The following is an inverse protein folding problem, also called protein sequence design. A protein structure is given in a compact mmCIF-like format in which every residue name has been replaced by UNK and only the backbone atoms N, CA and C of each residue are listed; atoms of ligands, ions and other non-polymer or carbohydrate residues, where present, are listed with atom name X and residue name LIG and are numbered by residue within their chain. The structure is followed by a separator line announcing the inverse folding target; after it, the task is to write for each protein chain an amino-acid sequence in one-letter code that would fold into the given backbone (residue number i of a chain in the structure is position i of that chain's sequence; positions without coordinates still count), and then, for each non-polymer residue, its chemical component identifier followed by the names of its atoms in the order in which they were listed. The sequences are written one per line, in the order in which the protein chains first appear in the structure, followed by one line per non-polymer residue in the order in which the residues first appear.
data_IF_081478672462
#
_entry.id   IF_081478672462
#
_cell.length_a   1.000
_cell.length_b   1.000
_cell.length_c   1.000
_cell.angle_alpha   90.00
_cell.angle_beta   90.00
_cell.angle_gamma   90.00
#
_symmetry.space_group_name_H-M   'P 1'
#
loop_
_entity.id
_entity.type
_entity.pdbx_description
1 polymer ?
#
# COMPACT_ATOMS: atom_id res chain seq x y z
N UNK A 1 13.88 -13.53 -24.01
CA UNK A 1 13.25 -13.07 -24.27
C UNK A 1 11.63 -13.10 -23.73
N UNK A 2 11.31 -12.27 -22.93
CA UNK A 2 10.06 -12.29 -21.89
C UNK A 2 8.76 -12.79 -22.89
N UNK A 3 8.20 -13.94 -21.90
CA UNK A 3 6.99 -14.00 -22.36
C UNK A 3 5.91 -14.07 -21.78
N UNK A 4 5.08 -13.13 -22.58
CA UNK A 4 3.50 -12.14 -21.60
C UNK A 4 2.71 -12.58 -22.33
N UNK A 5 1.56 -13.70 -21.20
CA UNK A 5 0.61 -13.91 -22.14
C UNK A 5 -0.88 -13.24 -21.49
N UNK A 6 -0.67 -11.98 -21.17
CA UNK A 6 -1.69 -10.80 -20.87
C UNK A 6 -1.55 -9.81 -21.90
N UNK A 7 -1.04 -9.87 -22.62
CA UNK A 7 -0.31 -8.73 -24.00
C UNK A 7 -1.23 -9.18 -25.24
N UNK A 8 -0.73 -10.78 -24.91
CA UNK A 8 -1.02 -11.30 -26.46
C UNK A 8 0.20 -10.73 -27.60
N UNK A 9 0.85 -10.10 -27.82
CA UNK A 9 2.07 -9.38 -28.23
C UNK A 9 1.05 -8.64 -29.36
N UNK A 10 -0.10 -9.03 -30.15
CA UNK A 10 -0.37 -8.85 -31.34
C UNK A 10 -0.70 -6.97 -31.40
N UNK A 11 -1.69 -6.75 -30.13
CA UNK A 11 -1.90 -5.14 -30.05
C UNK A 11 -1.07 -4.45 -29.93
N UNK A 12 0.44 -4.49 -29.43
CA UNK A 12 1.48 -4.04 -29.71
C UNK A 12 2.05 -4.06 -30.91
N UNK A 13 2.07 -4.76 -31.32
CA UNK A 13 2.58 -5.07 -32.86
C UNK A 13 1.63 -3.75 -33.83
N UNK A 14 0.33 -4.35 -33.54
CA UNK A 14 -0.49 -3.18 -34.26
C UNK A 14 -0.49 -2.07 -34.04
N UNK A 15 -0.22 -1.42 -32.79
CA UNK A 15 0.05 -0.27 -32.03
C UNK A 15 1.34 0.53 -33.40
N UNK A 16 2.17 -0.19 -33.20
CA UNK A 16 3.33 0.44 -33.95
C UNK A 16 3.21 0.60 -35.04
N UNK A 17 2.39 -0.58 -36.26
CA UNK A 17 2.36 -0.22 -37.38
C UNK A 17 1.09 0.90 -37.27
N UNK A 18 0.40 1.47 -36.87
CA UNK A 18 -0.80 2.15 -36.78
C UNK A 18 0.07 4.24 -36.78
N UNK A 19 1.13 3.91 -35.73
CA UNK A 19 1.94 5.02 -35.52
C UNK A 19 2.65 5.13 -36.58
N UNK A 20 3.36 3.96 -37.19
CA UNK A 20 4.29 4.37 -38.60
C UNK A 20 3.82 4.52 -39.73
N UNK A 21 2.35 4.28 -39.81
CA UNK A 21 1.33 4.51 -40.91
C UNK A 21 1.14 6.57 -40.98
N UNK A 22 1.01 7.16 -39.49
CA UNK A 22 0.61 7.95 -39.03
C UNK A 22 1.97 8.89 -40.04
N UNK A 23 3.08 8.38 -38.89
CA UNK A 23 4.25 9.05 -39.10
C UNK A 23 4.61 9.16 -40.71
N UNK A 24 4.61 8.53 -41.55
CA UNK A 24 4.51 8.38 -42.89
C UNK A 24 3.53 9.51 -43.57
N UNK A 25 2.21 9.80 -42.72
CA UNK A 25 1.39 10.57 -43.15
C UNK A 25 0.13 9.65 -44.37
N UNK A 26 0.04 8.23 -44.44
CA UNK A 26 -0.80 7.00 -44.67
C UNK A 26 -1.79 7.14 -43.72
N UNK A 27 -2.07 7.46 -42.74
CA UNK A 27 -3.52 7.67 -41.99
C UNK A 27 -3.18 8.98 -41.68
N UNK A 28 -4.26 9.89 -41.13
CA UNK A 28 -4.60 10.93 -40.47
C UNK A 28 -4.31 10.69 -38.31
N UNK A 29 -4.44 11.43 -37.80
CA UNK A 29 -4.50 11.02 -36.67
C UNK A 29 -6.10 10.80 -35.79
N UNK A 30 -6.57 11.71 -36.60
CA UNK A 30 -8.55 11.30 -36.31
C UNK A 30 -8.72 9.79 -36.64
N UNK A 31 -7.87 8.95 -37.65
CA UNK A 31 -8.26 7.82 -37.96
C UNK A 31 -8.06 6.60 -36.97
N UNK A 32 -7.07 7.19 -36.20
CA UNK A 32 -6.61 6.09 -35.31
C UNK A 32 -7.19 6.34 -33.20
N UNK A 33 -7.70 7.49 -33.22
CA UNK A 33 -8.38 8.32 -32.10
C UNK A 33 -9.39 7.52 -32.03
N UNK A 34 -9.78 7.40 -30.70
CA UNK A 34 -11.71 6.78 -30.50
C UNK A 34 -12.51 7.91 -30.45
N UNK A 35 -13.42 7.36 -31.40
CA UNK A 35 -14.72 8.61 -31.09
C UNK A 35 -15.73 7.68 -30.34
N UNK A 36 -16.32 8.30 -29.50
CA UNK A 36 -17.55 7.75 -28.47
C UNK A 36 -18.92 7.20 -29.31
N UNK A 37 -19.28 6.07 -29.24
CA UNK A 37 -20.69 5.70 -30.00
C UNK A 37 -21.52 7.13 -29.82
N UNK A 38 -22.05 6.94 -30.58
CA UNK A 38 -23.37 7.78 -30.84
C UNK A 38 -24.16 8.09 -30.01
N UNK A 39 -24.82 6.46 -29.38
CA UNK A 39 -25.66 6.41 -28.37
C UNK A 39 -25.11 6.73 -26.79
N UNK A 40 -23.58 7.17 -26.58
CA UNK A 40 -23.01 7.54 -25.98
C UNK A 40 -22.41 6.27 -25.03
N UNK A 41 -22.86 5.08 -25.45
CA UNK A 41 -22.78 3.46 -24.66
C UNK A 41 -21.02 3.51 -24.80
N UNK A 42 -20.65 3.38 -23.16
CA UNK A 42 -18.91 2.93 -23.65
C UNK A 42 -18.44 1.57 -23.32
N UNK A 43 -19.48 0.94 -22.91
CA UNK A 43 -19.41 -0.65 -22.48
C UNK A 43 -19.42 -1.61 -23.78
N UNK A 44 -18.52 -2.12 -24.10
CA UNK A 44 -18.47 -3.26 -25.04
C UNK A 44 -17.59 -2.30 -26.24
N UNK A 45 -17.46 -1.29 -26.02
CA UNK A 45 -16.25 -0.47 -27.26
C UNK A 45 -14.83 -0.71 -26.86
N UNK A 46 -13.98 0.05 -27.41
CA UNK A 46 -12.65 0.30 -27.57
C UNK A 46 -12.06 1.10 -26.63
N UNK A 47 -12.94 1.24 -25.50
CA UNK A 47 -12.42 3.08 -24.91
C UNK A 47 -11.12 2.95 -24.42
N UNK A 48 -10.62 3.49 -24.63
CA UNK A 48 -9.15 3.89 -24.02
C UNK A 48 -8.86 3.96 -22.66
N UNK A 49 -7.69 3.18 -22.03
CA UNK A 49 -7.72 3.67 -20.43
C UNK A 49 -7.50 4.88 -20.21
N UNK A 50 -8.24 5.56 -19.23
CA UNK A 50 -8.18 6.59 -19.32
C UNK A 50 -7.11 7.43 -18.77
N UNK A 51 -5.91 6.37 -18.12
CA UNK A 51 -4.53 6.94 -17.57
C UNK A 51 -3.56 6.26 -18.51
N UNK A 52 -4.00 6.24 -19.97
CA UNK A 52 -2.91 5.99 -21.00
C UNK A 52 -2.00 6.37 -21.39
N UNK A 53 -2.65 7.74 -21.90
CA UNK A 53 -1.92 8.86 -22.46
C UNK A 53 -0.75 9.81 -21.08
N UNK A 54 -1.30 9.52 -20.26
CA UNK A 54 -0.38 10.20 -18.60
C UNK A 54 0.57 9.44 -18.25
N UNK A 55 0.14 8.14 -18.43
CA UNK A 55 1.37 6.79 -18.27
C UNK A 55 2.49 6.95 -19.50
N UNK A 56 1.90 6.94 -20.37
CA UNK A 56 2.99 7.03 -21.86
C UNK A 56 3.81 8.61 -21.78
N UNK A 57 3.62 9.92 -21.77
CA UNK A 57 4.10 10.50 -21.44
C UNK A 57 4.73 10.69 -20.00
N UNK A 58 4.94 10.01 -18.74
CA UNK A 58 5.59 10.00 -17.65
C UNK A 58 4.60 11.42 -16.96
N UNK A 59 3.47 11.50 -16.77
CA UNK A 59 2.43 12.94 -16.16
C UNK A 59 1.78 12.03 -15.31
N UNK A 60 1.81 10.78 -15.06
CA UNK A 60 0.76 9.71 -14.38
C UNK A 60 1.55 10.06 -12.94
N UNK A 61 0.71 10.35 -12.15
CA UNK A 61 1.02 10.06 -10.71
C UNK A 61 0.83 8.68 -10.06
N UNK A 62 1.54 7.73 -9.45
CA UNK A 62 1.85 6.70 -8.82
C UNK A 62 1.74 7.13 -6.87
N UNK A 63 1.27 6.23 -5.69
CA UNK A 63 0.95 6.51 -4.67
C UNK A 63 2.17 7.18 -3.95
N UNK A 64 3.07 6.91 -5.05
CA UNK A 64 4.66 7.11 -4.24
C UNK A 64 4.69 8.21 -4.74
N UNK A 65 4.61 8.96 -5.77
CA UNK A 65 4.73 10.34 -6.73
C UNK A 65 3.83 11.42 -6.13
N UNK A 66 3.03 11.27 -5.52
CA UNK A 66 1.67 12.00 -4.81
C UNK A 66 2.70 12.95 -3.48
N UNK A 67 3.82 11.82 -2.58
CA UNK A 67 4.58 11.84 -1.84
C UNK A 67 4.73 13.69 -1.60
N UNK A 68 5.89 13.77 -2.96
CA UNK A 68 6.27 15.23 -3.20
C UNK A 68 5.35 15.96 -3.58
N UNK A 69 4.33 15.94 -3.78
CA UNK A 69 3.11 16.83 -4.10
C UNK A 69 2.53 17.21 -3.10
N UNK A 70 2.57 16.19 -1.81
CA UNK A 70 1.78 16.83 -0.19
C UNK A 70 1.82 18.44 -0.03
N UNK A 71 0.57 19.12 0.28
CA UNK A 71 1.18 20.58 1.60
C UNK A 71 2.58 20.28 2.10
N UNK A 72 2.99 21.79 2.44
CA UNK A 72 4.21 21.83 3.46
C UNK A 72 3.20 21.46 4.71
N UNK A 73 3.84 21.32 5.57
CA UNK A 73 3.97 20.65 6.92
C UNK A 73 3.27 18.99 7.10
N UNK A 74 3.23 18.30 5.89
CA UNK A 74 2.90 16.82 5.92
C UNK A 74 3.62 16.12 6.46
N UNK A 75 3.07 15.63 7.25
CA UNK A 75 4.04 14.14 8.15
C UNK A 75 4.30 12.92 7.79
N UNK A 76 5.24 12.30 7.95
CA UNK A 76 5.59 11.41 7.28
C UNK A 76 5.76 10.68 8.65
N UNK A 77 4.79 9.35 8.24
CA UNK A 77 4.55 7.96 9.05
C UNK A 77 5.38 7.04 8.87
N UNK A 78 6.43 6.10 8.97
CA UNK A 78 6.92 4.94 9.70
C UNK A 78 6.48 4.08 10.81
N UNK A 79 5.96 3.07 10.36
CA UNK A 79 5.69 1.71 11.50
C UNK A 79 6.73 1.06 11.92
N UNK A 80 6.49 0.65 13.12
CA UNK A 80 7.49 -0.24 13.92
C UNK A 80 6.44 -1.49 13.92
N UNK A 81 7.14 -2.59 13.20
CA UNK A 81 6.50 -3.77 13.45
C UNK A 81 7.10 -4.68 14.59
N UNK A 82 6.72 -5.69 14.78
CA UNK A 82 7.12 -6.89 16.05
C UNK A 82 8.07 -7.07 15.32
N UNK A 83 8.39 -7.96 14.19
CA UNK A 83 9.39 -8.47 14.33
C UNK A 83 9.75 -9.80 14.57
N UNK A 84 8.34 -10.68 15.88
CA UNK A 84 8.03 -11.47 16.12
C UNK A 84 7.22 -12.27 15.58
N UNK A 85 7.40 -13.82 15.45
CA UNK A 85 6.11 -15.21 15.33
C UNK A 85 4.49 -14.75 16.35
N UNK A 86 5.25 -15.06 17.52
CA UNK A 86 3.84 -14.87 18.27
C UNK A 86 4.62 -14.30 19.71
N UNK A 87 4.59 -13.54 20.47
CA UNK A 87 5.24 -13.22 21.58
C UNK A 87 4.14 -11.95 22.29
N UNK A 88 4.05 -12.32 23.70
CA UNK A 88 3.95 -10.90 24.70
C UNK A 88 5.01 -9.74 24.51
N UNK A 89 4.29 -8.87 24.38
CA UNK A 89 4.74 -7.12 24.60
C UNK A 89 4.61 -7.05 26.03
N UNK A 90 6.27 -6.82 27.04
CA UNK A 90 6.37 -7.12 28.38
C UNK A 90 6.91 -5.56 28.79
N UNK A 91 7.28 -4.77 27.44
CA UNK A 91 7.59 -3.11 27.53
C UNK A 91 7.53 -2.22 26.46
N UNK A 92 7.26 -1.55 26.14
CA UNK A 92 7.46 -0.43 24.76
C UNK A 92 8.41 0.54 25.25
N UNK A 93 9.43 0.97 24.77
CA UNK A 93 10.11 2.54 25.59
C UNK A 93 10.01 3.64 23.73
N UNK A 94 9.61 4.22 24.17
CA UNK A 94 9.48 5.45 22.92
C UNK A 94 10.45 6.73 23.25
N UNK A 95 11.17 6.24 24.34
CA UNK A 95 11.69 7.99 24.32
C UNK A 95 13.26 8.34 23.77
N UNK A 96 13.47 7.47 23.37
CA UNK A 96 14.91 7.89 22.58
C UNK A 96 14.10 8.34 20.76
N UNK A 97 13.07 7.54 20.37
CA UNK A 97 12.58 7.90 18.99
C UNK A 97 12.04 9.12 19.42
N UNK A 98 11.09 9.31 20.19
CA UNK A 98 10.79 10.69 20.29
C UNK A 98 11.32 12.09 21.07
N UNK A 99 12.62 11.99 21.28
CA UNK A 99 13.60 12.26 21.70
C UNK A 99 14.19 12.94 19.99
N UNK A 100 14.37 12.39 19.39
CA UNK A 100 14.68 12.22 17.95
C UNK A 100 14.60 14.34 17.07
N UNK A 101 15.40 14.85 16.69
CA UNK A 101 15.32 16.06 15.95
C UNK A 101 14.51 15.46 14.60
N UNK A 102 13.14 16.61 14.96
CA UNK A 102 11.74 16.11 13.44
C UNK A 102 10.89 15.13 13.59
N UNK A 103 11.30 14.24 15.08
CA UNK A 103 9.94 13.57 15.30
C UNK A 103 8.81 14.80 16.28
N UNK A 104 7.78 14.17 15.49
CA UNK A 104 6.34 14.97 15.89
C UNK A 104 5.72 13.91 16.74
N UNK A 105 5.31 12.93 16.96
CA UNK A 105 5.36 11.99 17.84
C UNK A 105 4.96 10.66 17.73
N UNK A 106 5.50 10.03 18.21
CA UNK A 106 5.20 8.74 18.38
C UNK A 106 3.89 7.71 18.92
N UNK A 107 2.96 7.25 18.18
CA UNK A 107 2.05 6.99 18.93
C UNK A 107 1.68 5.22 19.06
N UNK A 108 1.08 4.92 20.17
CA UNK A 108 0.97 2.98 20.06
C UNK A 108 -0.49 3.44 20.55
N UNK A 109 -0.53 2.30 21.02
CA UNK A 109 -2.39 1.25 21.34
C UNK A 109 -2.61 2.57 21.85
N UNK A 110 -2.41 2.79 23.38
CA UNK A 110 -3.00 3.59 24.37
C UNK A 110 -3.34 5.10 23.91
N UNK A 111 -2.35 5.36 22.91
CA UNK A 111 -3.05 6.82 22.14
C UNK A 111 -4.39 6.46 20.40
N UNK A 112 -4.74 5.41 20.89
CA UNK A 112 -5.93 5.29 19.47
C UNK A 112 -7.00 5.80 20.62
N UNK A 113 -8.09 7.05 20.28
CA UNK A 113 -9.22 7.32 20.45
C UNK A 113 -10.28 6.48 20.23
N UNK A 114 -10.32 5.63 19.78
CA UNK A 114 -11.40 4.80 18.94
C UNK A 114 -11.27 3.47 19.41
N UNK A 115 -11.86 2.63 18.75
CA UNK A 115 -11.91 1.16 18.87
C UNK A 115 -10.06 0.65 18.49
N UNK A 116 -9.84 0.19 19.01
CA UNK A 116 -8.17 -0.16 18.44
C UNK A 116 -8.74 -2.01 17.86
N UNK A 117 -9.32 -1.88 17.47
CA UNK A 117 -9.56 -3.68 16.36
C UNK A 117 -10.28 -3.32 14.88
N UNK A 118 -9.76 -3.97 14.17
CA UNK A 118 -10.19 -4.04 13.17
C UNK A 118 -10.92 -4.98 13.12
N UNK A 119 -12.47 -5.16 12.78
CA UNK A 119 -13.56 -6.21 12.71
C UNK A 119 -13.48 -6.58 11.24
N UNK A 120 -13.75 -7.89 10.64
CA UNK A 120 -13.77 -8.44 9.89
C UNK A 120 -15.63 -7.97 8.94
N UNK A 121 -15.93 -7.55 8.09
CA UNK A 121 -16.58 -6.85 7.35
C UNK A 121 -17.71 -7.73 7.15
N UNK A 122 -18.84 -6.87 8.17
CA UNK A 122 -20.05 -7.48 7.36
C UNK A 122 -20.64 -8.29 6.69
N UNK A 123 -21.36 -9.29 6.74
CA UNK A 123 -21.79 -10.21 5.45
C UNK A 123 -20.58 -11.23 4.94
N UNK A 124 -19.23 -11.26 4.98
CA UNK A 124 -18.79 -12.38 4.68
C UNK A 124 -18.42 -13.31 5.83
N UNK A 125 -18.87 -14.37 5.73
CA UNK A 125 -18.81 -15.80 6.46
C UNK A 125 -18.33 -15.43 7.68
N UNK A 126 -19.38 -14.98 8.60
CA UNK A 126 -19.37 -14.38 10.10
C UNK A 126 -18.84 -15.22 10.94
N UNK A 127 -19.39 -16.79 10.76
CA UNK A 127 -18.79 -17.68 12.14
C UNK A 127 -17.33 -18.21 12.03
N UNK A 128 -16.75 -17.85 10.40
CA UNK A 128 -15.69 -18.17 10.45
C UNK A 128 -14.46 -16.75 10.72
N UNK A 129 -15.09 -15.81 11.07
CA UNK A 129 -14.15 -14.84 11.30
C UNK A 129 -14.38 -13.94 12.79
N UNK A 130 -15.78 -14.68 13.41
CA UNK A 130 -15.76 -14.40 14.81
C UNK A 130 -14.68 -14.71 15.69
N UNK A 131 -14.22 -13.44 16.33
CA UNK A 131 -12.40 -13.88 17.24
C UNK A 131 -11.19 -13.42 16.12
N UNK A 132 -11.59 -13.34 15.33
CA UNK A 132 -10.41 -12.99 14.41
C UNK A 132 -10.10 -11.53 13.95
N UNK A 133 -10.86 -10.65 15.11
CA UNK A 133 -10.26 -9.35 15.26
C UNK A 133 -8.51 -9.32 15.99
N UNK A 134 -8.50 -8.13 14.98
CA UNK A 134 -7.01 -7.74 15.51
C UNK A 134 -6.97 -6.24 15.77
N UNK A 135 -6.07 -5.93 16.64
CA UNK A 135 -5.76 -4.82 16.54
C UNK A 135 -5.05 -3.67 15.36
N UNK A 136 -5.32 -2.89 15.85
CA UNK A 136 -4.60 -1.70 14.73
C UNK A 136 -3.39 -1.07 15.61
N UNK A 137 -3.03 -0.83 16.37
CA UNK A 137 -1.61 -1.10 16.55
C UNK A 137 -2.06 -2.13 17.90
N UNK A 138 -0.82 -2.81 17.96
CA UNK A 138 -0.82 -3.74 19.22
C UNK A 138 -0.54 -3.36 20.21
N UNK A 139 -1.91 -4.30 21.59
CA UNK A 139 -1.43 -3.92 22.76
C UNK A 139 -1.29 -5.03 23.67
N UNK A 140 -0.55 -5.89 23.83
CA UNK A 140 -0.08 -7.08 24.38
C UNK A 140 0.37 -7.98 23.78
N UNK A 141 -0.46 -8.64 23.13
CA UNK A 141 0.01 -9.87 22.28
C UNK A 141 0.56 -10.45 20.82
N UNK A 142 1.83 -10.01 20.25
CA UNK A 142 1.69 -9.98 18.97
C UNK A 142 1.50 -11.20 17.98
N UNK A 143 0.75 -11.39 16.94
CA UNK A 143 0.52 -12.50 16.55
C UNK A 143 1.31 -13.45 14.66
N UNK A 144 1.54 -11.97 14.61
CA UNK A 144 2.54 -12.15 13.42
C UNK A 144 3.35 -11.14 13.05
N UNK A 145 4.55 -11.21 12.48
CA UNK A 145 5.84 -10.70 12.53
C UNK A 145 5.60 -9.25 11.53
N UNK A 146 4.09 -9.13 11.36
CA UNK A 146 3.99 -7.72 10.61
C UNK A 146 3.43 -7.24 11.59
N UNK A 147 2.87 -7.05 12.53
CA UNK A 147 2.25 -6.77 13.38
C UNK A 147 2.70 -5.75 14.06
N UNK A 148 1.71 -4.20 14.13
CA UNK A 148 1.88 -3.14 14.38
C UNK A 148 2.38 -2.86 15.84
N UNK A 149 3.66 -2.54 16.14
CA UNK A 149 3.63 -1.83 17.68
C UNK A 149 3.11 -0.03 17.86
N UNK A 150 4.08 0.14 17.08
CA UNK A 150 3.58 1.52 17.18
C UNK A 150 4.10 2.18 15.96
N UNK A 151 3.48 4.05 15.48
CA UNK A 151 3.88 4.28 14.46
C UNK A 151 4.53 6.01 14.82
N UNK A 152 5.60 6.18 14.37
CA UNK A 152 6.47 7.36 14.19
C UNK A 152 5.96 7.97 13.34
N UNK A 153 5.34 9.40 13.71
CA UNK A 153 5.37 10.76 12.96
C UNK A 153 6.41 11.67 12.64
N UNK A 154 6.95 11.79 11.69
CA UNK A 154 8.15 12.80 11.54
C UNK A 154 7.73 14.09 10.51
N UNK A 155 8.72 14.78 10.14
CA UNK A 155 8.73 15.98 9.58
C UNK A 155 9.49 15.79 7.93
N UNK A 156 10.34 14.33 7.83
CA UNK A 156 10.53 13.55 6.62
C UNK A 156 10.65 12.13 7.04
N UNK A 157 10.68 11.68 5.72
CA UNK A 157 10.56 10.20 5.81
C UNK A 157 11.63 9.79 6.23
N UNK A 158 13.11 10.25 6.42
CA UNK A 158 14.15 9.37 6.63
C UNK A 158 14.14 9.36 8.34
N UNK A 159 13.60 10.58 8.87
CA UNK A 159 13.76 10.95 9.99
C UNK A 159 12.63 10.31 10.79
N UNK A 160 11.55 9.56 10.09
CA UNK A 160 10.74 9.05 10.95
C UNK A 160 10.88 7.08 10.84
N UNK A 161 11.63 6.86 9.76
CA UNK A 161 12.18 5.21 9.85
C UNK A 161 13.36 5.16 10.46
N UNK A 162 14.09 6.36 10.55
CA UNK A 162 15.17 6.58 11.53
C UNK A 162 15.09 6.26 13.14
N UNK A 163 13.94 7.13 13.39
CA UNK A 163 12.95 6.99 14.78
C UNK A 163 12.39 5.88 15.22
N UNK A 164 11.83 5.27 14.11
CA UNK A 164 11.04 3.90 14.11
C UNK A 164 12.51 2.70 14.84
N UNK A 165 13.45 2.85 14.06
CA UNK A 165 14.32 1.93 14.59
C UNK A 165 15.11 1.98 16.45
N UNK A 166 14.83 3.56 16.33
CA UNK A 166 15.19 3.68 17.97
C UNK A 166 14.03 3.14 18.75
N UNK A 167 12.58 2.70 18.58
CA UNK A 167 11.89 2.21 19.55
C UNK A 167 12.02 0.83 19.99
N UNK A 168 12.14 0.55 21.01
CA UNK A 168 12.77 -0.79 21.64
C UNK A 168 11.69 -1.20 22.28
N UNK A 169 11.77 -2.71 22.00
CA UNK A 169 10.21 -3.31 22.33
C UNK A 169 10.89 -4.82 23.61
N UNK A 170 10.08 -4.81 24.47
CA UNK A 170 10.62 -5.89 25.08
C UNK A 170 9.36 -7.32 25.04
N UNK A 171 9.76 -8.18 24.48
CA UNK A 171 9.07 -9.37 23.85
C UNK A 171 9.03 -10.15 25.52
N UNK A 172 7.88 -11.38 25.83
CA UNK A 172 8.36 -12.70 26.22
C UNK A 172 7.91 -13.41 24.78
N UNK A 173 8.90 -14.78 24.46
CA UNK A 173 8.26 -15.20 23.85
C UNK A 173 7.21 -16.24 23.83
N UNK A 174 6.33 -16.68 23.09
CA UNK A 174 5.24 -17.44 23.46
C UNK A 174 5.21 -18.82 22.32
N UNK A 175 4.46 -19.77 22.13
CA UNK A 175 4.63 -21.04 21.27
C UNK A 175 3.97 -20.14 20.28
N UNK A 176 5.18 -20.48 18.85
CA UNK A 176 4.31 -20.01 17.55
C UNK A 176 4.15 -21.46 16.93
N UNK A 177 2.97 -20.83 15.82
CA UNK A 177 2.21 -22.54 14.65
C UNK A 177 3.21 -21.74 13.88
N UNK A 178 3.82 -22.70 12.97
CA UNK A 178 4.71 -21.95 12.06
C UNK A 178 4.17 -23.04 10.99
N UNK A 179 4.27 -23.92 11.15
CA UNK A 179 3.35 -24.77 9.93
C UNK A 179 2.43 -25.46 9.67
N UNK A 180 1.39 -25.94 8.65
CA UNK A 180 0.08 -26.47 8.40
C UNK A 180 -0.12 -27.82 9.03
N UNK A 181 1.09 -28.18 9.26
CA UNK A 181 0.89 -29.48 10.52
C UNK A 181 0.81 -29.22 11.70
N UNK A 182 1.73 -27.96 12.18
CA UNK A 182 1.26 -27.58 13.17
C UNK A 182 -0.30 -26.93 13.87
N UNK A 183 -1.01 -26.58 12.57
CA UNK A 183 -1.83 -25.94 12.69
C UNK A 183 -2.89 -26.81 12.77
N UNK A 184 -3.04 -28.09 12.14
CA UNK A 184 -4.41 -28.96 11.83
C UNK A 184 -4.47 -29.84 13.16
#
# INVERSE_FOLDING_TARGET
GNVCRCTGYKPIVDAVMEAAAVMRGEKAMEDITFTPPEDGRLYGSDFPKPTALSRVLGTCDFGADISGKMPEGTLHLAVVLAKREHARIRALDTAEAQAMPGVVNVVTAKDVKGTNRLVAPQGTVHSLCDGLDRPVICDGVVRRYGDVVAVVAATGRDKARAAAERVRVEYEPLPAVMTFMEAA
#
